data_IF_515161223683
#
_entry.id   IF_515161223683
#
_cell.length_a   1.000
_cell.length_b   1.000
_cell.length_c   1.000
_cell.angle_alpha   90.00
_cell.angle_beta   90.00
_cell.angle_gamma   90.00
#
_symmetry.space_group_name_H-M   'P 1'
#
loop_
_entity.id
_entity.type
_entity.pdbx_description
1 polymer ?
#
# COMPACT_ATOMS: atom_id res chain seq x y z
N UNK A 1 -14.65 -0.70 23.13
CA UNK A 1 -14.55 -1.79 22.10
C UNK A 1 -15.10 -1.51 20.47
N UNK A 2 -14.25 -1.56 19.30
CA UNK A 2 -14.44 -1.50 18.05
C UNK A 2 -15.57 -2.44 17.79
N UNK A 3 -16.68 -2.05 17.24
CA UNK A 3 -17.75 -3.22 16.82
C UNK A 3 -16.61 -4.14 15.22
N UNK A 4 -17.45 -4.75 15.15
CA UNK A 4 -16.61 -6.13 13.91
C UNK A 4 -16.80 -5.05 12.61
N UNK A 5 -18.44 -4.57 12.62
CA UNK A 5 -19.24 -3.85 11.52
C UNK A 5 -18.00 -2.11 10.89
N UNK A 6 -17.61 -1.70 12.07
CA UNK A 6 -17.03 -0.36 11.74
C UNK A 6 -15.23 -1.13 11.10
N UNK A 7 -14.71 -1.80 11.53
CA UNK A 7 -13.47 -2.57 11.33
C UNK A 7 -13.99 -3.15 9.96
N UNK A 8 -14.71 -4.19 9.45
CA UNK A 8 -15.17 -4.54 8.12
C UNK A 8 -15.33 -3.30 7.32
N UNK A 9 -15.98 -1.83 7.40
CA UNK A 9 -16.33 -0.41 6.82
C UNK A 9 -15.13 -0.07 6.42
N UNK A 10 -13.98 0.05 7.66
CA UNK A 10 -12.41 1.10 7.41
C UNK A 10 -12.04 -0.13 6.27
N UNK A 11 -11.62 -1.03 6.61
CA UNK A 11 -10.63 -1.90 5.71
C UNK A 11 -10.84 -2.24 4.42
N UNK A 12 -12.67 -2.13 4.21
CA UNK A 12 -12.96 -2.23 2.80
C UNK A 12 -12.85 -0.45 1.78
N UNK A 13 -13.33 0.40 3.11
CA UNK A 13 -13.18 1.95 2.54
C UNK A 13 -10.88 1.92 2.37
N UNK A 14 -10.47 1.44 3.01
CA UNK A 14 -9.11 1.50 3.03
C UNK A 14 -8.32 0.64 1.56
N UNK A 15 -8.86 -0.16 1.74
CA UNK A 15 -9.27 -1.25 0.23
C UNK A 15 -8.82 -0.89 -1.18
N UNK A 16 -10.19 -0.01 -0.88
CA UNK A 16 -10.69 0.87 -1.93
C UNK A 16 -10.10 2.23 -2.58
N UNK A 17 -9.63 2.93 -1.63
CA UNK A 17 -9.44 4.05 -1.52
C UNK A 17 -7.63 3.99 -2.04
N UNK A 18 -7.51 3.06 -1.40
CA UNK A 18 -5.87 2.61 -2.06
C UNK A 18 -5.82 2.56 -3.61
N UNK A 19 -6.79 2.33 -4.44
CA UNK A 19 -6.76 1.93 -6.08
C UNK A 19 -5.75 1.03 -5.97
N UNK A 20 -5.32 0.32 -5.70
CA UNK A 20 -4.62 -1.03 -5.92
C UNK A 20 -5.27 -1.73 -6.28
N UNK A 21 -4.57 -2.71 -7.07
CA UNK A 21 -4.71 -4.47 -7.61
C UNK A 21 -4.65 -5.07 -5.89
N UNK A 22 -5.68 -6.08 -5.86
CA UNK A 22 -5.97 -7.37 -4.78
C UNK A 22 -4.52 -7.72 -4.60
N UNK A 23 -4.28 -8.70 -5.72
CA UNK A 23 -2.97 -9.07 -5.70
C UNK A 23 -1.77 -8.08 -4.79
N UNK A 24 -1.26 -7.15 -5.56
CA UNK A 24 -0.32 -6.09 -5.20
C UNK A 24 -0.27 -5.91 -3.20
N UNK A 25 -1.78 -5.39 -3.23
CA UNK A 25 -2.03 -5.13 -1.52
C UNK A 25 -1.54 -6.15 -0.99
N UNK A 26 -2.09 -7.81 -1.57
CA UNK A 26 -1.82 -9.27 -0.66
C UNK A 26 -0.44 -9.40 -0.37
N UNK A 27 0.55 -9.33 -1.95
CA UNK A 27 1.75 -9.56 -1.88
C UNK A 27 2.70 -8.39 -1.11
N UNK A 28 2.17 -7.06 -0.56
CA UNK A 28 2.66 -6.13 0.10
C UNK A 28 2.93 -6.15 1.64
N UNK A 29 1.35 -6.63 1.81
CA UNK A 29 1.10 -6.74 3.14
C UNK A 29 1.10 -8.23 3.94
N UNK A 30 2.09 -9.02 3.18
CA UNK A 30 2.28 -10.57 3.33
C UNK A 30 0.95 -10.93 3.45
N UNK A 31 -0.35 -11.03 2.90
CA UNK A 31 -1.44 -11.40 2.90
C UNK A 31 -1.93 -12.52 1.88
N UNK A 32 -3.09 -13.31 2.18
CA UNK A 32 -3.57 -13.72 1.14
C UNK A 32 -4.54 -13.16 0.23
N UNK A 33 -5.09 -13.23 -1.06
CA UNK A 33 -5.64 -12.77 -1.92
C UNK A 33 -6.79 -12.90 -1.09
N UNK A 34 -7.26 -14.36 -0.79
CA UNK A 34 -8.56 -14.85 -0.53
C UNK A 34 -8.92 -14.06 0.74
N UNK A 35 -8.42 -13.95 1.83
CA UNK A 35 -8.32 -13.14 2.92
C UNK A 35 -9.28 -11.72 2.77
N UNK A 36 -7.93 -10.91 1.88
CA UNK A 36 -8.59 -9.58 1.15
C UNK A 36 -9.90 -9.29 0.93
N UNK A 37 -10.19 -10.36 0.32
CA UNK A 37 -11.82 -10.79 -1.12
C UNK A 37 -12.53 -11.00 0.45
N UNK A 38 -12.35 -12.32 1.13
CA UNK A 38 -13.57 -12.47 2.11
C UNK A 38 -13.81 -10.87 2.89
N UNK A 39 -12.80 -10.05 3.20
CA UNK A 39 -12.51 -8.93 4.25
C UNK A 39 -13.49 -7.89 3.57
N UNK A 40 -13.08 -7.59 1.67
CA UNK A 40 -13.84 -6.89 1.04
C UNK A 40 -15.71 -7.24 0.61
N UNK A 41 -16.37 -8.36 0.44
CA UNK A 41 -17.57 -8.45 0.67
C UNK A 41 -18.00 -9.06 2.17
N UNK A 42 -17.11 -8.78 2.94
CA UNK A 42 -17.84 -8.69 4.63
C UNK A 42 -18.25 -10.20 4.84
N UNK A 43 -17.34 -11.35 4.41
CA UNK A 43 -17.64 -12.78 5.00
C UNK A 43 -16.95 -13.39 6.00
N UNK A 44 -16.03 -11.99 5.87
CA UNK A 44 -14.57 -12.16 7.35
C UNK A 44 -14.26 -11.16 7.99
N UNK A 45 -14.32 -11.16 9.51
CA UNK A 45 -13.69 -9.58 9.87
C UNK A 45 -12.14 -10.24 9.91
N UNK A 46 -11.42 -9.06 9.56
CA UNK A 46 -10.07 -8.82 10.06
C UNK A 46 -9.81 -9.18 11.44
N UNK A 47 -8.31 -9.73 11.66
CA UNK A 47 -8.25 -9.59 13.34
C UNK A 47 -6.85 -8.47 13.08
N UNK A 48 -6.31 -8.17 14.35
CA UNK A 48 -5.48 -6.90 14.78
C UNK A 48 -4.25 -6.93 14.05
N UNK A 49 -3.98 -8.20 13.88
CA UNK A 49 -2.30 -8.56 13.61
C UNK A 49 -2.44 -8.01 11.49
N UNK A 50 -3.88 -8.35 11.13
CA UNK A 50 -3.51 -9.10 9.54
C UNK A 50 -4.44 -7.20 9.17
N UNK A 51 -4.69 -6.51 10.09
CA UNK A 51 -4.96 -4.85 9.89
C UNK A 51 -3.77 -4.20 10.05
N UNK A 52 -2.52 -4.44 10.75
CA UNK A 52 -1.31 -4.54 11.44
C UNK A 52 -0.44 -4.64 9.70
N UNK A 53 -1.00 -5.61 9.47
CA UNK A 53 -0.08 -6.31 8.08
C UNK A 53 -0.61 -5.31 6.92
N UNK A 54 -1.62 -5.22 6.80
CA UNK A 54 -2.02 -4.44 5.53
C UNK A 54 -1.33 -2.91 5.48
N UNK A 55 -1.85 -2.33 7.06
CA UNK A 55 -0.80 -1.26 7.32
C UNK A 55 0.93 -1.22 6.81
N UNK A 56 1.18 -1.94 7.35
CA UNK A 56 2.70 -2.03 6.82
C UNK A 56 3.00 -2.28 5.41
N UNK A 57 2.28 -2.92 4.98
CA UNK A 57 2.54 -2.95 3.23
C UNK A 57 2.06 -2.22 2.54
N UNK A 58 1.15 -1.09 3.21
CA UNK A 58 0.64 0.59 2.39
C UNK A 58 1.87 1.40 2.60
N UNK A 59 2.19 0.97 3.79
CA UNK A 59 3.30 2.23 3.95
C UNK A 59 4.81 1.77 3.83
N UNK A 60 4.90 0.32 3.26
CA UNK A 60 5.89 -0.23 2.72
C UNK A 60 6.09 0.23 0.96
N UNK A 61 5.45 0.10 0.50
CA UNK A 61 5.11 1.03 -0.65
C UNK A 61 4.88 2.44 -0.68
N UNK A 62 4.84 2.96 -0.29
CA UNK A 62 5.08 4.05 0.08
C UNK A 62 6.42 5.09 -0.17
N UNK A 63 6.66 4.24 0.53
CA UNK A 63 8.48 4.60 0.65
C UNK A 63 9.05 3.87 -0.31
N UNK A 64 8.76 2.94 -0.87
CA UNK A 64 9.55 2.22 -1.86
C UNK A 64 8.88 3.70 -2.91
N UNK A 65 7.69 3.95 -3.67
CA UNK A 65 7.40 5.21 -4.34
C UNK A 65 8.30 6.08 -4.22
N UNK A 66 8.15 6.52 -3.04
CA UNK A 66 9.20 8.24 -2.56
C UNK A 66 10.76 8.16 -2.86
N UNK A 67 10.94 6.64 -2.82
CA UNK A 67 12.42 6.45 -3.03
C UNK A 67 12.82 6.46 -4.54
N UNK A 68 11.80 6.01 -5.15
CA UNK A 68 11.84 5.84 -6.39
C UNK A 68 11.83 7.09 -7.69
N UNK A 69 10.92 7.58 -7.06
CA UNK A 69 10.32 9.29 -7.58
C UNK A 69 11.56 10.48 -7.14
N UNK A 70 12.36 10.51 -6.17
CA UNK A 70 13.37 10.81 -5.70
C UNK A 70 14.43 10.49 -6.67
N UNK A 71 14.64 9.28 -7.06
CA UNK A 71 15.98 8.74 -8.14
C UNK A 71 15.50 9.35 -9.42
N UNK A 72 14.28 9.22 -9.84
CA UNK A 72 14.13 10.16 -10.86
C UNK A 72 13.86 11.37 -11.04
N UNK A 73 13.68 12.02 -9.78
CA UNK A 73 14.57 13.86 -9.91
C UNK A 73 15.94 14.12 -9.71
N UNK A 74 16.54 13.41 -9.15
CA UNK A 74 18.15 13.45 -9.01
C UNK A 74 18.72 13.21 -10.35
N UNK A 75 18.15 11.94 -11.26
CA UNK A 75 18.12 12.19 -12.71
C UNK A 75 18.57 13.21 -13.38
N UNK A 76 16.68 13.66 -13.34
CA UNK A 76 16.36 14.90 -14.70
C UNK A 76 17.59 15.63 -14.23
N UNK A 77 17.83 16.16 -13.04
CA UNK A 77 18.61 17.28 -12.69
C UNK A 77 20.04 17.50 -12.82
N UNK A 78 20.72 15.49 -13.33
CA UNK A 78 21.99 15.28 -14.07
C UNK A 78 21.90 15.64 -15.20
N UNK A 79 20.67 15.12 -15.77
CA UNK A 79 20.01 15.50 -17.66
C UNK A 79 20.30 16.82 -17.63
N UNK A 80 20.07 18.17 -16.81
CA UNK A 80 20.12 19.32 -17.09
C UNK A 80 21.01 20.13 -16.87
N UNK A 81 22.17 19.90 -16.77
CA UNK A 81 23.18 19.90 -16.36
C UNK A 81 24.31 19.60 -18.18
N UNK A 82 24.34 20.59 -18.85
CA UNK A 82 25.04 20.25 -19.89
C UNK A 82 26.53 20.58 -20.07
N UNK A 83 27.37 19.65 -19.38
CA UNK A 83 28.76 20.51 -20.00
C UNK A 83 29.89 21.25 -18.74
N UNK A 84 29.43 20.77 -17.53
CA UNK A 84 30.20 21.72 -16.08
C UNK A 84 31.70 20.70 -16.43
N UNK A 85 32.86 20.26 -17.79
CA UNK A 85 34.23 19.76 -17.53
C UNK A 85 34.86 21.10 -17.76
N UNK A 86 35.80 21.11 -17.41
CA UNK A 86 36.59 22.28 -17.67
C UNK A 86 37.59 22.66 -18.64
#
# INVERSE_FOLDING_TARGET
MVSPDRIQKIVREVIQESELPRTLLARDAELSRAALEAWVVGARTPQADSVEQLANGLMGRAGQLQHLAVRLLALRDQMKEPGAQP
#
